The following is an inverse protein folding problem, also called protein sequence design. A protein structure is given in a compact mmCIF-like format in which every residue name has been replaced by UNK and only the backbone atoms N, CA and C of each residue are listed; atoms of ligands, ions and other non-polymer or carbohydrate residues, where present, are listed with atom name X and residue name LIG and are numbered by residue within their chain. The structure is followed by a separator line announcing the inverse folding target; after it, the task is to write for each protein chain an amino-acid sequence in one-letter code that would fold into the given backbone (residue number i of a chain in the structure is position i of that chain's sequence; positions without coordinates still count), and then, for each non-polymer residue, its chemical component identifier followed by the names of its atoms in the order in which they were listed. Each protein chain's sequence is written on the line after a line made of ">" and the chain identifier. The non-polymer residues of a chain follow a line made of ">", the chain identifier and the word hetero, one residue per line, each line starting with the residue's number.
data_IF_115768605583
#
_entry.id   IF_115768605583
#
_cell.length_a   1.000
_cell.length_b   1.000
_cell.length_c   1.000
_cell.angle_alpha   90.00
_cell.angle_beta   90.00
_cell.angle_gamma   90.00
#
_symmetry.space_group_name_H-M   'P 1'
#
loop_
_entity.id
_entity.type
_entity.pdbx_description
1 polymer ?
#
# COMPACT_ATOMS: atom_id res chain seq x y z
N UNK A 1 -10.08 -10.06 28.66
CA UNK A 1 -11.26 -10.61 27.75
C UNK A 1 -11.79 -9.61 28.19
N UNK A 2 -12.25 -8.77 26.38
CA UNK A 2 -12.98 -7.92 25.78
C UNK A 2 -14.82 -8.09 25.57
N UNK A 3 -15.29 -7.65 25.54
CA UNK A 3 -16.74 -8.04 25.32
C UNK A 3 -17.28 -7.06 24.56
N UNK A 4 -17.43 -6.94 23.20
CA UNK A 4 -17.95 -5.94 22.06
C UNK A 4 -18.89 -6.83 21.27
N UNK A 5 -19.75 -5.63 20.87
CA UNK A 5 -20.66 -5.86 19.18
C UNK A 5 -20.32 -5.85 18.00
N UNK A 6 -19.87 -6.62 17.04
CA UNK A 6 -18.85 -6.29 15.57
C UNK A 6 -20.19 -6.37 14.72
N UNK A 7 -20.41 -5.44 13.82
CA UNK A 7 -21.37 -5.72 12.87
C UNK A 7 -22.93 -6.79 13.36
N UNK A 8 -23.12 -5.98 14.41
CA UNK A 8 -24.64 -6.53 15.22
C UNK A 8 -24.47 -7.91 15.91
N UNK A 9 -23.70 -8.22 16.47
CA UNK A 9 -22.77 -9.38 16.63
C UNK A 9 -22.16 -9.40 18.27
N UNK A 10 -22.42 -9.91 19.02
CA UNK A 10 -21.65 -10.18 20.00
C UNK A 10 -19.95 -11.09 20.50
N UNK A 11 -19.18 -10.42 20.63
CA UNK A 11 -17.94 -11.16 19.80
C UNK A 11 -17.30 -10.70 21.95
N UNK A 12 -16.22 -11.80 21.94
CA UNK A 12 -15.44 -11.93 22.78
C UNK A 12 -13.75 -12.11 22.29
N UNK A 13 -13.27 -11.13 22.72
CA UNK A 13 -11.17 -11.14 22.28
C UNK A 13 -10.82 -11.17 23.88
N UNK A 14 -9.90 -12.42 23.28
CA UNK A 14 -8.80 -12.60 24.83
C UNK A 14 -7.23 -12.52 24.81
N UNK A 15 -6.91 -11.43 23.65
CA UNK A 15 -5.43 -11.31 23.20
C UNK A 15 -4.87 -10.26 24.14
N UNK A 16 -4.05 -9.55 23.45
CA UNK A 16 -3.88 -8.52 24.21
C UNK A 16 -4.12 -7.39 24.26
N UNK A 17 -4.76 -6.23 25.40
CA UNK A 17 -5.78 -4.97 24.94
C UNK A 17 -4.93 -4.08 24.18
N UNK A 18 -4.21 -4.17 24.07
CA UNK A 18 -3.15 -3.05 23.41
C UNK A 18 -3.02 -3.43 21.74
N UNK A 19 -3.74 -4.38 21.41
CA UNK A 19 -3.34 -4.33 19.62
C UNK A 19 -4.71 -3.68 19.39
N UNK A 20 -4.00 -3.49 18.05
CA UNK A 20 -4.86 -2.45 17.29
C UNK A 20 -6.29 -3.31 16.82
N UNK A 21 -7.53 -2.66 16.72
CA UNK A 21 -8.56 -3.24 16.30
C UNK A 21 -8.70 -3.22 14.94
N UNK A 22 -7.88 -2.59 13.87
CA UNK A 22 -7.76 -3.32 12.61
C UNK A 22 -6.89 -4.96 12.40
N UNK A 23 -5.97 -4.61 13.33
CA UNK A 23 -5.19 -6.25 13.19
C UNK A 23 -6.04 -7.52 13.86
N UNK A 24 -6.60 -7.23 14.52
CA UNK A 24 -7.66 -8.14 15.25
C UNK A 24 -9.18 -8.60 14.02
N UNK A 25 -9.42 -7.08 13.47
CA UNK A 25 -10.60 -7.36 12.50
C UNK A 25 -9.52 -8.34 11.33
N UNK A 26 -8.82 -8.12 10.71
CA UNK A 26 -7.94 -8.38 9.52
C UNK A 26 -7.18 -9.83 9.54
N UNK A 27 -6.97 -9.59 10.61
CA UNK A 27 -6.43 -11.16 11.05
C UNK A 27 -6.17 -12.41 12.14
N UNK A 28 -7.88 -12.02 13.08
CA UNK A 28 -8.21 -13.42 13.78
C UNK A 28 -9.56 -13.33 13.03
N UNK A 29 -10.38 -12.16 12.61
CA UNK A 29 -11.49 -12.24 12.37
C UNK A 29 -12.17 -12.25 10.82
N UNK A 30 -10.57 -12.00 9.88
CA UNK A 30 -10.79 -12.22 8.36
C UNK A 30 -11.96 -11.33 7.32
N UNK A 31 -12.08 -9.90 8.65
CA UNK A 31 -12.47 -8.80 8.33
C UNK A 31 -11.53 -7.28 7.58
N UNK A 32 -11.46 -7.85 5.95
CA UNK A 32 -10.56 -7.06 5.42
C UNK A 32 -11.03 -5.74 4.44
N UNK A 33 -12.57 -5.42 4.79
CA UNK A 33 -12.98 -3.81 4.22
C UNK A 33 -12.06 -2.76 5.42
N UNK A 34 -11.94 -3.02 6.42
CA UNK A 34 -10.46 -1.59 6.86
C UNK A 34 -9.18 -1.89 6.30
N UNK A 35 -9.18 -1.29 5.18
CA UNK A 35 -7.70 -1.65 4.48
C UNK A 35 -6.79 -0.51 5.05
N UNK A 36 -5.13 -2.18 5.41
CA UNK A 36 -4.11 -1.31 5.74
C UNK A 36 -3.06 -0.55 4.69
N UNK A 37 -3.44 1.06 4.50
CA UNK A 37 -2.60 1.98 3.96
C UNK A 37 -1.24 2.58 4.47
N UNK A 38 -1.88 3.10 5.53
CA UNK A 38 -0.66 3.58 6.61
C UNK A 38 -0.67 3.70 7.97
N UNK A 39 -0.59 2.24 7.99
CA UNK A 39 -0.93 1.83 9.29
C UNK A 39 0.73 1.74 10.10
N UNK A 40 1.00 2.57 11.49
CA UNK A 40 0.24 2.75 12.67
C UNK A 40 0.43 3.93 12.51
N UNK A 41 0.65 5.01 11.64
CA UNK A 41 0.70 6.24 10.83
C UNK A 41 -0.64 7.23 11.46
N UNK A 42 -1.82 6.41 10.71
CA UNK A 42 -3.40 7.34 11.00
C UNK A 42 -3.30 7.90 10.26
N UNK A 43 -3.06 8.60 8.84
CA UNK A 43 -3.14 9.78 8.09
C UNK A 43 -4.00 9.50 7.01
N UNK A 44 -4.39 8.09 6.42
CA UNK A 44 -4.58 8.10 5.21
C UNK A 44 -6.33 7.51 5.13
N UNK A 45 -6.93 7.32 6.22
CA UNK A 45 -8.32 7.09 6.44
C UNK A 45 -9.11 5.61 5.89
N UNK A 46 -7.63 4.91 5.18
CA UNK A 46 -8.37 3.73 4.81
C UNK A 46 -8.81 2.56 5.78
N UNK A 47 -8.65 3.05 6.85
CA UNK A 47 -8.80 2.15 7.82
C UNK A 47 -10.10 2.30 8.92
N UNK A 48 -11.00 3.11 8.59
CA UNK A 48 -12.18 3.84 9.21
C UNK A 48 -13.00 2.96 9.49
N UNK A 49 -13.32 2.87 10.70
CA UNK A 49 -14.89 1.93 11.03
C UNK A 49 -15.99 3.34 11.58
N UNK A 50 -17.02 2.27 12.06
CA UNK A 50 -18.23 3.54 13.05
C UNK A 50 -17.89 2.73 14.76
N UNK A 51 -17.40 3.17 15.11
CA UNK A 51 -17.54 2.63 16.80
C UNK A 51 -18.56 3.49 17.46
N UNK A 52 -19.60 3.11 17.93
CA UNK A 52 -20.90 3.41 18.15
C UNK A 52 -21.26 4.45 17.52
N UNK A 53 -21.29 5.52 17.55
CA UNK A 53 -21.85 6.96 16.88
C UNK A 53 -20.40 7.50 15.93
N UNK A 54 -19.52 7.15 16.00
CA UNK A 54 -17.92 7.85 15.63
C UNK A 54 -17.57 6.95 14.97
N UNK A 55 -17.23 7.90 13.56
CA UNK A 55 -15.85 7.01 12.38
C UNK A 55 -14.61 7.39 13.69
N UNK A 56 -14.15 6.13 13.31
CA UNK A 56 -12.67 5.72 14.17
C UNK A 56 -11.59 5.73 13.40
N UNK A 57 -10.28 5.85 13.43
CA UNK A 57 -9.03 5.18 12.74
C UNK A 57 -8.73 3.59 13.54
N UNK A 58 -9.19 2.51 12.83
CA UNK A 58 -8.89 1.00 13.77
C UNK A 58 -7.31 0.77 13.58
N UNK A 59 -6.69 1.05 13.30
CA UNK A 59 -5.06 1.28 12.72
C UNK A 59 -4.38 1.67 14.07
N UNK A 60 -5.30 2.45 15.42
CA UNK A 60 -4.48 3.39 16.41
C UNK A 60 -5.56 2.74 17.25
N UNK A 61 -6.70 2.60 17.02
CA UNK A 61 -8.00 2.22 18.20
C UNK A 61 -7.36 0.79 18.94
N UNK A 62 -6.38 1.18 20.14
CA UNK A 62 -6.76 -0.33 20.84
C UNK A 62 -7.82 -1.22 21.30
N UNK A 63 -7.36 -2.29 21.13
CA UNK A 63 -9.02 -3.12 21.38
C UNK A 63 -9.28 -2.65 23.05
N UNK A 64 -8.71 -2.49 24.51
CA UNK A 64 -9.26 -1.52 25.36
C UNK A 64 -9.82 -0.67 25.66
N UNK A 65 -10.08 0.51 23.88
CA UNK A 65 -11.34 1.30 23.92
C UNK A 65 -11.63 0.72 23.24
N UNK A 66 -12.50 -0.58 22.81
CA UNK A 66 -14.02 -1.27 22.29
C UNK A 66 -14.30 -1.82 23.31
N UNK A 67 -14.05 -2.19 24.34
CA UNK A 67 -14.51 -2.93 25.44
C UNK A 67 -16.31 -2.45 25.84
N UNK A 68 -16.85 -2.92 25.49
CA UNK A 68 -18.91 -3.00 25.57
C UNK A 68 -19.55 -2.13 24.55
N UNK A 69 -18.50 -1.36 23.30
CA UNK A 69 -18.92 -0.88 22.54
C UNK A 69 -19.30 -1.58 21.32
N UNK A 70 -20.51 -0.92 20.42
CA UNK A 70 -20.64 -1.05 18.97
C UNK A 70 -19.05 -1.27 17.89
N UNK A 71 -18.63 -2.19 17.12
CA UNK A 71 -17.69 -1.81 16.10
C UNK A 71 -18.85 -1.79 14.67
N UNK A 72 -18.92 -1.41 13.98
CA UNK A 72 -19.53 -1.74 12.49
C UNK A 72 -18.74 -1.05 11.19
N UNK A 73 -18.22 -2.40 11.00
CA UNK A 73 -17.47 -2.02 9.11
C UNK A 73 -18.22 -1.97 8.32
N UNK A 74 -17.75 -2.18 6.96
CA UNK A 74 -18.83 -1.73 5.56
C UNK A 74 -19.85 -3.25 5.65
N UNK A 75 -19.61 -4.36 6.32
CA UNK A 75 -20.30 -5.67 6.72
C UNK A 75 -21.51 -5.64 7.21
N UNK A 76 -21.12 -4.48 8.66
CA UNK A 76 -22.24 -4.32 9.22
C UNK A 76 -23.48 -3.31 8.90
N UNK A 77 -23.16 -2.71 7.75
CA UNK A 77 -23.81 -1.64 6.91
C UNK A 77 -25.65 -1.98 6.79
N UNK A 78 -25.81 -3.01 6.68
CA UNK A 78 -27.62 -3.72 6.47
C UNK A 78 -26.86 -3.46 5.02
N UNK A 79 -28.00 -4.49 4.03
CA UNK A 79 -28.06 -4.88 2.74
C UNK A 79 -28.64 -3.55 2.21
N UNK A 80 -29.53 -2.57 2.35
CA UNK A 80 -30.07 -1.45 1.76
C UNK A 80 -28.69 -0.73 1.73
N UNK A 81 -28.30 -0.35 2.45
CA UNK A 81 -26.82 0.81 2.40
C UNK A 81 -25.97 0.42 1.90
N UNK A 82 -25.04 -0.82 2.38
CA UNK A 82 -24.22 -1.47 1.05
C UNK A 82 -24.92 -1.26 -0.42
N UNK A 83 -26.02 -1.69 -0.78
CA UNK A 83 -26.39 -2.05 -1.99
C UNK A 83 -26.29 -0.19 -2.48
N UNK A 84 -26.67 1.08 -1.76
CA UNK A 84 -26.92 2.16 -1.97
C UNK A 84 -25.90 2.79 -2.29
N UNK A 85 -24.34 2.81 -1.07
CA UNK A 85 -23.09 3.27 -1.37
C UNK A 85 -22.49 2.43 -2.49
N UNK A 86 -22.65 0.97 -2.75
CA UNK A 86 -21.95 0.47 -3.70
C UNK A 86 -22.45 1.34 -5.59
N UNK A 87 -23.73 1.44 -5.35
CA UNK A 87 -24.17 1.75 -6.48
C UNK A 87 -23.94 3.08 -6.69
N UNK A 88 -23.96 4.03 -5.68
CA UNK A 88 -23.55 5.30 -5.94
C UNK A 88 -22.62 6.08 -6.49
N UNK A 89 -21.39 4.82 -5.73
CA UNK A 89 -20.07 5.02 -6.04
C UNK A 89 -19.66 4.37 -7.44
N UNK A 90 -20.17 3.57 -8.40
CA UNK A 90 -20.13 2.92 -9.25
C UNK A 90 -21.07 4.08 -10.40
N UNK A 91 -22.19 4.03 -10.45
CA UNK A 91 -22.58 5.31 -11.13
C UNK A 91 -22.14 6.88 -11.33
N UNK A 92 -21.16 7.04 -10.59
CA UNK A 92 -20.35 8.48 -10.55
C UNK A 92 -19.20 8.32 -10.71
N UNK A 93 -18.57 6.83 -10.90
CA UNK A 93 -16.96 7.03 -11.42
C UNK A 93 -16.35 7.22 -10.06
N UNK A 94 -16.50 7.30 -8.65
CA UNK A 94 -16.10 7.39 -7.38
C UNK A 94 -15.69 6.38 -7.51
N UNK A 95 -14.96 5.45 -7.77
CA UNK A 95 -14.39 4.38 -7.13
C UNK A 95 -13.19 4.39 -8.86
N UNK A 96 -12.08 4.17 -8.27
CA UNK A 96 -10.74 3.54 -9.42
C UNK A 96 -10.07 2.70 -8.93
N UNK A 97 -8.67 2.64 -7.89
CA UNK A 97 -8.02 1.55 -7.74
C UNK A 97 -9.44 0.70 -6.76
N UNK A 98 -9.75 1.66 -6.06
CA UNK A 98 -10.65 1.03 -4.60
C UNK A 98 -10.31 1.26 -3.23
N UNK A 99 -9.21 1.11 -3.33
CA UNK A 99 -8.28 1.06 -1.75
C UNK A 99 -8.91 1.82 -0.63
N UNK A 100 -8.95 2.77 -1.06
CA UNK A 100 -9.58 3.91 -0.05
C UNK A 100 -11.00 4.22 0.07
N UNK A 101 -11.92 3.64 -0.46
CA UNK A 101 -13.18 3.51 -0.67
C UNK A 101 -14.26 3.19 0.09
N UNK A 102 -13.71 1.77 0.82
CA UNK A 102 -14.24 1.44 2.52
C UNK A 102 -14.01 2.44 3.53
N UNK A 103 -13.23 3.18 3.55
CA UNK A 103 -13.08 3.65 4.87
C UNK A 103 -13.57 5.06 4.37
N UNK A 104 -13.69 5.49 3.35
CA UNK A 104 -14.79 6.79 3.03
C UNK A 104 -15.85 6.61 2.82
N UNK A 105 -16.57 5.26 2.64
CA UNK A 105 -17.88 4.73 3.04
C UNK A 105 -18.40 5.00 4.29
N UNK A 106 -17.59 3.93 5.27
CA UNK A 106 -17.79 4.40 6.73
C UNK A 106 -17.58 5.60 7.60
N UNK A 107 -16.73 6.61 6.99
CA UNK A 107 -16.92 8.07 7.08
C UNK A 107 -18.51 8.95 6.32
N UNK A 108 -18.46 8.77 4.91
CA UNK A 108 -19.92 9.06 4.57
C UNK A 108 -20.85 8.74 5.28
N UNK A 109 -20.78 7.19 5.69
CA UNK A 109 -22.09 6.59 6.85
C UNK A 109 -22.18 7.25 8.23
N UNK A 110 -21.28 8.14 8.96
CA UNK A 110 -21.19 8.60 9.70
C UNK A 110 -21.62 9.70 9.41
N UNK A 111 -21.19 10.73 9.02
CA UNK A 111 -21.69 11.85 8.38
C UNK A 111 -23.40 11.82 8.14
N UNK A 112 -24.10 11.06 7.14
CA UNK A 112 -25.11 11.21 6.99
C UNK A 112 -26.01 10.77 8.06
N UNK A 113 -25.72 10.02 8.84
CA UNK A 113 -26.45 9.13 10.29
C UNK A 113 -26.24 10.71 11.37
N UNK A 114 -25.96 11.75 11.07
CA UNK A 114 -25.51 12.64 12.07
C UNK A 114 -26.18 14.18 11.07
N UNK A 115 -25.94 14.13 9.84
CA UNK A 115 -26.54 15.21 8.85
C UNK A 115 -27.45 14.66 7.56
N UNK A 116 -28.33 13.89 7.88
CA UNK A 116 -29.06 13.27 6.56
C UNK A 116 -29.47 14.32 5.26
N UNK A 117 -29.13 15.82 5.26
CA UNK A 117 -29.05 16.70 3.89
C UNK A 117 -27.84 17.60 4.38
N UNK A 118 -26.56 16.26 3.98
CA UNK A 118 -25.32 17.49 3.84
C UNK A 118 -24.94 17.81 2.55
N UNK A 119 -24.51 19.51 2.64
CA UNK A 119 -24.16 19.79 1.51
C UNK A 119 -22.74 19.37 1.19
N UNK A 120 -22.48 19.94 -0.58
CA UNK A 120 -21.17 19.78 -0.49
C UNK A 120 -20.49 20.16 0.48
N UNK A 121 -20.39 20.83 1.09
CA UNK A 121 -19.08 21.21 1.37
C UNK A 121 -18.93 20.58 3.02
N UNK A 122 -20.08 19.62 3.47
CA UNK A 122 -20.10 19.37 4.68
C UNK A 122 -19.31 17.86 4.11
N UNK A 123 -19.44 17.64 2.77
CA UNK A 123 -19.08 16.18 2.66
C UNK A 123 -16.98 16.48 2.50
N UNK A 124 -17.07 17.61 1.35
CA UNK A 124 -15.48 17.95 1.55
C UNK A 124 -14.83 17.66 2.92
N UNK A 125 -15.47 19.03 3.92
CA UNK A 125 -14.87 18.78 5.31
C UNK A 125 -14.69 17.69 5.73
N UNK A 126 -15.91 16.41 5.34
CA UNK A 126 -15.54 15.38 6.27
C UNK A 126 -14.40 14.63 5.87
N UNK A 127 -14.47 14.73 4.40
CA UNK A 127 -13.08 13.66 3.81
C UNK A 127 -11.92 14.26 3.92
N UNK A 128 -11.64 15.36 4.55
CA UNK A 128 -10.58 15.96 5.08
C UNK A 128 -9.80 14.78 5.57
N UNK A 129 -9.92 14.00 6.25
CA UNK A 129 -8.84 12.91 6.88
C UNK A 129 -8.65 11.91 5.82
N UNK A 130 -9.09 11.97 4.89
CA UNK A 130 -8.88 10.66 3.77
C UNK A 130 -8.21 11.48 2.62
N UNK A 131 -7.54 10.05 2.33
CA UNK A 131 -6.36 10.21 1.09
C UNK A 131 -7.17 9.48 0.25
N UNK A 132 -7.43 9.93 -1.13
CA UNK A 132 -7.45 9.73 -2.26
C UNK A 132 -6.16 9.79 -3.45
N UNK A 133 -5.41 8.64 -3.63
CA UNK A 133 -4.55 9.08 -4.85
C UNK A 133 -4.84 9.21 -6.48
N UNK A 134 -6.29 8.67 -7.49
CA UNK A 134 -6.97 8.11 -7.93
C UNK A 134 -7.25 9.10 -8.50
N UNK A 135 -8.55 9.44 -7.64
CA UNK A 135 -9.89 10.30 -8.26
C UNK A 135 -9.79 11.92 -8.29
N UNK A 136 -9.19 12.54 -7.55
CA UNK A 136 -9.23 13.44 -7.20
C UNK A 136 -10.43 14.67 -6.37
N UNK A 137 -10.71 13.07 -6.04
CA UNK A 137 -12.51 13.82 -5.01
C UNK A 137 -13.19 13.90 -5.46
N UNK A 138 -13.94 14.73 -6.71
CA UNK A 138 -14.63 15.64 -7.63
C UNK A 138 -15.93 14.36 -7.47
N UNK A 139 -15.52 13.06 -7.91
CA UNK A 139 -16.80 11.80 -8.14
C UNK A 139 -16.68 11.06 -6.63
N UNK A 140 -15.87 11.17 -5.96
CA UNK A 140 -16.32 10.67 -4.73
C UNK A 140 -17.73 11.58 -3.73
N UNK A 141 -17.23 12.84 -3.78
CA UNK A 141 -18.38 13.97 -3.48
C UNK A 141 -19.66 13.73 -3.78
N UNK A 142 -19.16 13.86 -5.64
CA UNK A 142 -20.89 13.49 -6.02
C UNK A 142 -21.34 12.08 -5.55
N UNK A 143 -20.58 10.99 -5.28
CA UNK A 143 -20.82 9.48 -4.89
C UNK A 143 -22.11 9.76 -3.64
N UNK A 144 -21.12 10.72 -2.85
CA UNK A 144 -21.67 10.58 -1.18
C UNK A 144 -22.80 11.31 -1.62
N UNK A 145 -22.93 12.46 -2.38
CA UNK A 145 -24.42 13.37 -2.32
C UNK A 145 -25.59 11.98 -2.61
N UNK A 146 -25.01 11.48 -3.86
CA UNK A 146 -26.18 10.57 -4.25
C UNK A 146 -26.87 9.45 -3.63
N UNK A 147 -25.67 9.04 -2.45
CA UNK A 147 -25.86 8.34 -1.38
C UNK A 147 -26.87 8.82 -0.25
N UNK A 148 -26.31 9.86 0.14
CA UNK A 148 -27.13 10.72 1.16
C UNK A 148 -28.89 10.87 0.82
N UNK A 149 -28.68 11.44 -0.67
CA UNK A 149 -30.16 11.47 -1.49
C UNK A 149 -31.59 10.45 -1.56
N UNK A 150 -30.91 9.23 -1.98
CA UNK A 150 -31.09 7.90 -1.82
C UNK A 150 -31.63 7.55 -0.32
N UNK A 151 -30.57 7.36 0.29
CA UNK A 151 -30.88 6.83 1.67
C UNK A 151 -32.19 7.61 2.22
N UNK A 152 -32.32 9.04 2.50
CA UNK A 152 -32.95 10.04 2.59
C UNK A 152 -34.79 9.65 2.00
N UNK A 153 -34.47 9.22 0.90
CA UNK A 153 -35.43 9.17 0.76
C UNK A 153 -36.24 7.52 0.05
N UNK A 154 -35.23 7.15 1.16
CA UNK A 154 -35.48 5.46 1.08
C UNK A 154 -35.78 4.67 -0.15
N UNK A 155 -34.83 4.94 -1.60
CA UNK A 155 -34.47 5.29 -2.90
C UNK A 155 -33.51 4.28 -3.13
N UNK A 156 -33.49 2.95 -4.05
CA UNK A 156 -32.47 2.88 -4.78
C UNK A 156 -31.37 3.24 -5.46
N UNK A 157 -30.28 3.12 -5.66
CA UNK A 157 -29.86 4.08 -7.10
C UNK A 157 -29.33 2.73 -7.67
N UNK A 158 -29.78 3.22 -9.07
CA UNK A 158 -29.96 2.51 -10.30
C UNK A 158 -28.37 2.29 -11.09
N UNK A 159 -28.17 1.50 -11.56
CA UNK A 159 -26.79 1.49 -12.46
C UNK A 159 -27.10 1.79 -13.55
N UNK A 160 -26.11 2.68 -14.98
CA UNK A 160 -26.70 2.57 -15.99
C UNK A 160 -26.61 1.83 -16.79
N UNK A 161 -27.69 1.47 -17.39
CA UNK A 161 -28.18 0.67 -18.22
C UNK A 161 -27.68 0.85 -19.67
N UNK A 162 -26.40 1.22 -20.45
CA UNK A 162 -25.99 1.35 -21.73
C UNK A 162 -25.68 0.16 -22.39
N UNK A 163 -25.17 0.18 -23.97
CA UNK A 163 -25.11 -1.34 -24.71
C UNK A 163 -23.93 -1.39 -25.04
N UNK A 164 -22.56 -1.01 -23.86
CA UNK A 164 -21.35 -1.72 -24.05
C UNK A 164 -20.42 -1.11 -25.13
N UNK A 165 -20.83 0.11 -25.05
CA UNK A 165 -20.28 1.10 -26.67
C UNK A 165 -18.80 1.57 -25.91
N UNK A 166 -17.93 1.86 -27.22
CA UNK A 166 -17.04 2.90 -26.83
C UNK A 166 -17.18 4.49 -26.37
N UNK A 167 -16.66 5.01 -25.23
CA UNK A 167 -17.01 6.27 -24.99
C UNK A 167 -18.40 6.02 -24.02
N UNK A 168 -19.10 4.81 -23.58
CA UNK A 168 -20.10 5.20 -22.90
C UNK A 168 -19.78 4.86 -21.19
N UNK A 169 -20.56 5.36 -20.65
CA UNK A 169 -20.14 4.88 -19.41
C UNK A 169 -20.80 3.90 -18.46
N UNK A 170 -20.33 2.75 -18.76
CA UNK A 170 -20.35 1.60 -18.45
C UNK A 170 -20.09 1.40 -17.16
N UNK A 171 -20.54 0.67 -15.68
CA UNK A 171 -20.48 0.69 -14.55
C UNK A 171 -18.97 -0.24 -14.73
N UNK A 172 -18.39 0.30 -14.47
CA UNK A 172 -16.96 -0.81 -14.11
C UNK A 172 -16.75 -2.21 -13.15
N UNK A 173 -16.57 -3.40 -13.85
CA UNK A 173 -16.38 -4.56 -13.59
C UNK A 173 -15.92 -4.46 -11.95
N UNK A 174 -16.55 -5.26 -11.31
CA UNK A 174 -16.69 -5.61 -9.47
C UNK A 174 -16.35 -4.26 -9.18
N UNK A 175 -16.63 -3.14 -9.26
CA UNK A 175 -16.57 -1.93 -8.59
C UNK A 175 -17.08 -2.18 -7.25
N UNK A 176 -18.61 -2.81 -7.31
CA UNK A 176 -19.16 -2.46 -5.97
C UNK A 176 -18.35 -3.76 -4.78
N UNK A 177 -18.08 -4.14 -4.78
CA UNK A 177 -16.51 -5.54 -4.42
C UNK A 177 -15.75 -3.91 -3.91
N UNK A 178 -15.13 -3.84 -4.97
CA UNK A 178 -14.17 -2.41 -4.58
C UNK A 178 -14.86 -1.45 -3.44
N UNK A 179 -15.99 -0.94 -3.60
CA UNK A 179 -16.57 -0.13 -2.71
C UNK A 179 -16.69 -0.45 -1.56
N UNK A 180 -17.29 -1.57 -1.38
CA UNK A 180 -17.58 -2.53 0.28
C UNK A 180 -16.41 -2.90 0.29
N UNK A 181 -15.46 -3.30 -0.20
CA UNK A 181 -14.33 -3.42 0.76
C UNK A 181 -14.06 -5.33 0.71
N UNK A 182 -14.88 -5.59 -0.11
CA UNK A 182 -14.53 -7.42 -0.72
C UNK A 182 -14.18 -7.62 -1.33
N UNK A 183 -13.34 -6.78 -2.14
CA UNK A 183 -12.13 -7.06 -3.28
C UNK A 183 -11.23 -7.29 -2.32
N UNK A 184 -10.18 -8.22 -2.95
CA UNK A 184 -8.66 -8.92 -2.01
C UNK A 184 -7.75 -8.41 -2.66
N UNK A 185 -6.88 -7.30 -2.13
CA UNK A 185 -5.64 -6.76 -2.26
C UNK A 185 -4.63 -7.59 -1.73
N UNK A 186 -3.25 -7.97 -2.20
CA UNK A 186 -2.20 -8.47 -2.20
C UNK A 186 -2.27 -8.91 -0.59
N UNK A 187 -2.18 -7.38 0.23
CA UNK A 187 -2.00 -7.66 1.26
C UNK A 187 -3.66 -8.34 1.99
N UNK A 188 -4.67 -8.87 1.44
CA UNK A 188 -5.70 -9.44 2.08
C UNK A 188 -5.34 -11.17 1.38
N UNK A 189 -4.90 -11.35 0.93
CA UNK A 189 -4.71 -12.86 0.01
C UNK A 189 -4.21 -13.64 1.44
N UNK A 190 -4.94 -14.68 1.82
CA UNK A 190 -4.30 -15.50 2.78
C UNK A 190 -3.92 -16.81 2.20
N UNK A 191 -3.92 -17.79 2.15
CA UNK A 191 -3.28 -19.09 1.83
C UNK A 191 -3.15 -19.99 2.63
N UNK A 192 -3.45 -21.60 2.69
CA UNK A 192 -3.54 -22.19 3.84
C UNK A 192 -1.71 -22.48 3.86
N UNK A 193 -1.51 -22.56 5.24
CA UNK A 193 -0.23 -22.90 5.17
C UNK A 193 1.06 -22.04 5.33
N UNK A 194 0.05 -20.80 4.74
CA UNK A 194 0.83 -19.15 4.41
C UNK A 194 1.64 -18.80 5.13
N UNK A 195 3.17 -18.21 5.11
CA UNK A 195 3.98 -17.44 6.36
C UNK A 195 4.30 -16.24 5.66
N UNK A 196 4.81 -15.78 6.87
CA UNK A 196 5.41 -14.10 6.42
C UNK A 196 6.69 -14.38 6.66
N UNK A 197 7.20 -13.33 5.84
CA UNK A 197 8.04 -13.16 5.87
C UNK A 197 8.32 -11.28 5.53
N UNK A 198 9.33 -10.97 6.66
CA UNK A 198 9.53 -9.39 6.83
C UNK A 198 11.29 -9.08 6.61
N UNK A 199 11.56 -7.84 5.99
CA UNK A 199 12.84 -7.70 5.41
C UNK A 199 13.24 -7.05 6.79
N UNK A 200 14.74 -7.36 6.78
CA UNK A 200 15.73 -6.09 7.12
C UNK A 200 16.46 -5.39 5.96
N UNK A 201 16.03 -4.18 6.01
CA UNK A 201 16.98 -3.07 4.92
C UNK A 201 18.16 -2.45 5.83
N UNK A 202 18.51 -2.11 4.94
CA UNK A 202 20.23 -1.16 5.56
C UNK A 202 19.59 0.22 6.18
N UNK A 203 20.41 -0.06 6.94
CA UNK A 203 20.41 1.59 8.24
C UNK A 203 21.04 2.42 7.46
N UNK A 204 22.01 2.17 6.51
CA UNK A 204 22.77 3.53 5.83
C UNK A 204 22.20 3.07 4.25
N UNK A 205 22.90 4.51 3.46
CA UNK A 205 22.51 4.49 2.22
C UNK A 205 23.60 3.97 1.65
N UNK A 206 25.13 4.20 2.23
CA UNK A 206 26.43 3.59 1.92
C UNK A 206 26.70 3.05 3.01
N UNK A 207 27.22 1.44 2.91
CA UNK A 207 28.06 1.06 4.06
C UNK A 207 28.93 -0.43 3.35
N UNK A 208 29.68 -0.72 4.13
CA UNK A 208 30.40 -2.22 3.99
C UNK A 208 29.65 -2.77 4.96
N UNK A 209 28.63 -3.90 4.59
CA UNK A 209 28.47 -4.59 5.40
C UNK A 209 29.55 -5.77 5.95
N UNK A 210 29.81 -5.53 7.19
CA UNK A 210 31.57 -6.25 7.79
C UNK A 210 30.74 -7.52 8.12
N UNK A 211 30.09 -7.67 9.32
CA UNK A 211 28.89 -8.97 9.78
C UNK A 211 27.73 -8.54 9.98
N UNK A 212 27.68 -9.39 10.21
CA UNK A 212 25.78 -9.76 10.52
C UNK A 212 25.65 -10.96 11.14
N UNK A 213 25.36 -10.71 12.35
CA UNK A 213 24.34 -11.36 13.56
C UNK A 213 23.17 -11.97 13.41
N UNK A 214 22.80 -13.16 12.88
CA UNK A 214 20.93 -13.51 13.01
C UNK A 214 20.74 -14.52 13.97
N UNK A 215 21.58 -14.61 15.02
CA UNK A 215 21.23 -15.57 16.07
C UNK A 215 20.08 -15.46 16.62
N UNK A 216 19.93 -14.11 17.38
CA UNK A 216 18.93 -14.13 17.59
C UNK A 216 17.41 -14.07 17.42
N UNK A 217 17.97 -13.64 16.07
CA UNK A 217 16.27 -13.68 15.14
C UNK A 217 15.98 -14.91 14.91
N UNK A 218 16.88 -16.05 14.91
CA UNK A 218 16.99 -17.35 14.47
C UNK A 218 16.35 -17.97 15.48
N UNK A 219 16.94 -17.83 16.72
CA UNK A 219 16.13 -18.75 18.32
C UNK A 219 14.88 -17.87 18.54
N UNK A 220 14.42 -16.61 18.07
CA UNK A 220 13.11 -16.14 18.15
C UNK A 220 11.90 -17.11 18.04
N UNK A 221 11.06 -17.35 18.97
CA UNK A 221 9.89 -18.42 18.80
C UNK A 221 8.75 -17.94 18.08
N UNK A 222 9.16 -18.82 16.79
CA UNK A 222 7.73 -18.81 15.91
C UNK A 222 8.43 -18.34 14.26
N UNK A 223 10.14 -17.74 14.36
CA UNK A 223 10.67 -17.46 13.69
C UNK A 223 10.69 -19.38 12.83
N UNK A 224 10.79 -19.59 11.67
CA UNK A 224 10.97 -20.62 10.81
C UNK A 224 12.47 -20.72 10.00
N UNK A 225 12.71 -19.73 9.63
CA UNK A 225 13.81 -19.20 9.24
C UNK A 225 14.09 -18.15 9.15
N UNK A 226 15.81 -17.30 8.85
CA UNK A 226 16.09 -16.34 8.61
C UNK A 226 16.63 -16.44 7.14
N UNK A 227 16.68 -15.64 6.15
CA UNK A 227 17.35 -15.96 4.51
C UNK A 227 18.43 -14.93 4.64
N UNK A 228 19.18 -14.89 3.79
CA UNK A 228 19.99 -14.48 3.25
C UNK A 228 20.36 -14.24 2.23
N UNK A 229 21.65 -13.12 1.52
CA UNK A 229 22.20 -13.47 0.11
C UNK A 229 22.54 -14.63 -0.50
N UNK A 230 23.20 -15.31 0.29
CA UNK A 230 24.02 -16.95 0.30
C UNK A 230 22.72 -18.17 0.13
N UNK A 231 21.25 -17.82 0.21
CA UNK A 231 20.24 -18.91 0.36
C UNK A 231 19.27 -18.69 -1.15
N UNK A 232 20.05 -17.77 -1.61
CA UNK A 232 19.57 -17.37 -3.05
C UNK A 232 19.94 -18.64 -4.12
N UNK A 233 19.22 -19.30 -4.50
CA UNK A 233 19.48 -20.58 -5.52
C UNK A 233 20.23 -20.06 -7.19
N UNK A 234 19.76 -18.73 -7.42
CA UNK A 234 19.73 -18.72 -8.72
C UNK A 234 20.96 -17.31 -8.81
N UNK A 235 20.92 -16.60 -10.18
CA UNK A 235 21.85 -15.22 -9.95
C UNK A 235 20.92 -14.02 -8.87
N UNK A 236 21.91 -13.79 -8.11
CA UNK A 236 21.55 -12.14 -7.13
C UNK A 236 20.97 -11.17 -7.96
N UNK A 237 21.65 -11.21 -8.81
CA UNK A 237 21.56 -9.61 -9.79
C UNK A 237 20.20 -9.47 -10.49
N UNK A 238 19.75 -8.53 -9.95
CA UNK A 238 18.78 -8.52 -11.25
C UNK A 238 18.82 -6.82 -11.82
N UNK A 239 17.63 -6.26 -12.76
CA UNK A 239 17.64 -5.22 -13.50
C UNK A 239 17.36 -5.14 -14.49
N UNK A 240 16.43 -3.80 -15.08
CA UNK A 240 15.79 -3.29 -15.56
C UNK A 240 16.77 -3.46 -17.39
N UNK A 241 17.83 -2.54 -16.58
CA UNK A 241 18.66 -2.38 -18.28
C UNK A 241 19.85 -3.07 -17.85
N UNK A 242 20.19 -3.04 -17.01
CA UNK A 242 21.45 -3.46 -16.19
C UNK A 242 21.55 -4.32 -15.37
N UNK A 243 21.99 -5.50 -15.22
CA UNK A 243 21.99 -6.43 -14.03
C UNK A 243 22.47 -6.45 -12.94
N UNK A 244 22.47 -5.44 -12.30
CA UNK A 244 23.72 -4.31 -11.55
C UNK A 244 22.98 -4.52 -10.03
N UNK A 245 21.52 -4.99 -9.62
CA UNK A 245 21.06 -4.73 -8.70
C UNK A 245 20.81 -5.76 -7.59
N UNK A 246 21.71 -6.73 -6.60
CA UNK A 246 21.10 -7.43 -6.03
C UNK A 246 20.09 -7.22 -5.26
N UNK A 247 19.30 -8.88 -5.22
CA UNK A 247 18.29 -9.34 -4.35
C UNK A 247 18.44 -8.98 -2.95
N UNK A 248 19.47 -9.27 -2.63
CA UNK A 248 20.09 -8.78 -1.03
C UNK A 248 21.45 -8.66 -0.76
N UNK A 249 22.09 -7.56 0.12
CA UNK A 249 23.46 -7.39 -0.06
C UNK A 249 24.18 -8.48 0.80
N UNK A 250 25.37 -8.93 0.32
CA UNK A 250 26.02 -9.66 1.53
C UNK A 250 27.01 -9.34 2.16
N UNK A 251 27.33 -10.19 2.99
CA UNK A 251 28.98 -9.62 4.01
C UNK A 251 30.12 -9.82 3.03
N UNK A 252 30.78 -8.16 3.43
CA UNK A 252 31.83 -7.78 2.37
C UNK A 252 31.21 -6.94 1.33
N UNK A 253 30.10 -7.00 1.08
CA UNK A 253 29.37 -5.93 0.05
C UNK A 253 29.09 -4.69 0.49
N UNK A 254 29.04 -3.20 -0.54
CA UNK A 254 28.64 -1.69 -0.01
C UNK A 254 27.56 -1.97 -0.20
N UNK A 255 26.27 -0.98 0.74
CA UNK A 255 24.86 -0.99 0.24
C UNK A 255 25.03 0.61 -0.72
N UNK A 256 23.86 0.68 -1.60
CA UNK A 256 24.07 2.18 -2.40
C UNK A 256 22.72 3.01 -2.00
N UNK A 257 21.70 1.93 -1.06
CA UNK A 257 20.41 3.36 -0.59
C UNK A 257 19.87 2.55 0.43
N UNK A 258 18.80 3.55 1.38
CA UNK A 258 18.45 2.17 2.92
C UNK A 258 17.18 1.45 2.56
N UNK A 259 16.96 1.20 1.32
CA UNK A 259 16.10 0.13 0.89
C UNK A 259 16.79 -1.13 0.02
N UNK A 260 18.04 -1.28 0.13
CA UNK A 260 18.72 -2.49 -0.17
C UNK A 260 18.43 -3.35 1.28
N UNK A 261 18.31 -4.33 0.68
CA UNK A 261 17.54 -5.76 1.48
C UNK A 261 19.33 -6.33 1.97
N UNK A 262 19.25 -6.66 3.10
CA UNK A 262 20.41 -7.40 3.42
C UNK A 262 19.70 -9.06 4.17
N UNK A 263 18.67 -9.22 4.56
CA UNK A 263 17.85 -10.37 5.16
C UNK A 263 16.65 -10.64 5.27
N UNK A 264 15.63 -11.75 5.26
CA UNK A 264 14.61 -11.81 5.21
C UNK A 264 13.84 -12.92 6.34
N UNK A 265 13.55 -12.27 7.31
CA UNK A 265 12.73 -13.39 8.82
C UNK A 265 11.57 -13.82 8.29
N UNK A 266 11.65 -15.06 7.70
CA UNK A 266 10.12 -15.70 7.64
C UNK A 266 9.60 -16.73 8.84
N UNK A 267 8.57 -16.45 9.45
CA UNK A 267 7.78 -16.76 10.84
C UNK A 267 6.39 -16.82 10.37
N UNK A 268 5.73 -17.16 11.61
CA UNK A 268 4.22 -17.70 11.62
C UNK A 268 3.46 -17.06 11.85
N UNK A 269 3.52 -15.41 11.85
CA UNK A 269 3.05 -14.43 11.99
C UNK A 269 3.43 -13.16 11.42
N UNK A 270 3.13 -11.73 11.21
CA UNK A 270 3.70 -10.95 10.56
C UNK A 270 4.71 -9.94 11.92
N UNK A 271 3.62 -10.15 13.62
CA UNK A 271 4.04 -9.54 14.31
C UNK A 271 6.14 -10.43 14.86
N UNK A 272 5.51 -11.76 14.92
CA UNK A 272 6.54 -12.78 15.33
C UNK A 272 7.96 -12.20 14.27
N UNK A 273 7.47 -11.66 12.54
CA UNK A 273 8.43 -11.27 11.95
C UNK A 273 9.24 -9.98 12.12
N UNK A 274 8.18 -9.40 12.38
CA UNK A 274 8.87 -7.86 12.54
C UNK A 274 9.77 -7.88 14.23
N UNK A 275 9.47 -8.55 15.16
CA UNK A 275 10.09 -8.74 16.46
C UNK A 275 11.40 -9.15 16.10
N UNK A 276 11.37 -10.29 14.97
CA UNK A 276 12.95 -10.81 14.87
C UNK A 276 13.51 -10.27 13.59
N UNK A 277 13.08 -9.88 12.73
CA UNK A 277 14.02 -8.24 12.27
C UNK A 277 14.81 -7.29 13.17
N UNK A 278 14.36 -6.93 13.87
CA UNK A 278 14.74 -5.91 14.94
C UNK A 278 15.75 -6.26 16.27
N UNK A 279 16.06 -8.17 16.15
CA UNK A 279 16.83 -8.61 16.80
C UNK A 279 18.52 -9.07 15.66
N UNK A 280 18.29 -8.36 14.47
CA UNK A 280 19.78 -8.77 13.26
C UNK A 280 20.49 -7.58 13.86
N UNK A 281 21.61 -7.77 14.37
CA UNK A 281 22.66 -6.77 14.41
C UNK A 281 23.34 -7.07 13.00
N UNK A 282 23.86 -5.52 12.61
CA UNK A 282 24.77 -5.14 11.57
C UNK A 282 25.89 -4.38 11.62
N UNK A 283 27.09 -5.34 11.66
CA UNK A 283 28.24 -4.14 11.63
C UNK A 283 28.41 -3.97 10.45
N UNK A 284 28.56 -2.40 10.50
CA UNK A 284 29.10 -1.84 8.96
C UNK A 284 30.12 -0.80 9.44
N UNK A 285 30.27 -0.72 8.54
CA UNK A 285 31.69 0.18 8.16
C UNK A 285 30.49 1.83 7.22
N UNK A 286 30.01 2.69 7.64
CA UNK A 286 29.51 3.52 6.96
C UNK A 286 30.26 4.26 6.43
N UNK A 287 29.99 5.00 5.22
CA UNK A 287 31.01 5.54 4.14
C UNK A 287 29.85 6.72 3.67
N UNK A 288 30.39 7.77 3.17
CA UNK A 288 29.87 9.22 2.73
C UNK A 288 29.21 8.11 1.52
N UNK A 289 27.49 8.79 1.45
CA UNK A 289 26.30 8.32 0.82
C UNK A 289 26.82 9.41 -0.73
N UNK A 290 26.83 8.91 -1.66
CA UNK A 290 26.62 10.12 -2.86
C UNK A 290 25.38 10.44 -3.34
N UNK A 291 24.80 11.43 -2.69
CA UNK A 291 23.84 11.74 -2.65
C UNK A 291 23.01 13.05 -3.81
N UNK A 292 24.03 13.38 -4.59
CA UNK A 292 23.93 14.49 -5.77
C UNK A 292 24.45 13.51 -7.16
N UNK A 293 23.43 13.83 -8.07
CA UNK A 293 23.54 13.38 -9.32
C UNK A 293 24.88 14.45 -10.11
N UNK A 294 25.23 15.42 -10.05
CA UNK A 294 26.04 16.31 -10.86
C UNK A 294 27.70 15.71 -10.17
N UNK A 295 28.00 15.65 -8.22
CA UNK A 295 28.77 14.96 -7.78
C UNK A 295 29.17 14.11 -8.36
N UNK A 296 27.95 12.87 -8.58
CA UNK A 296 28.21 11.02 -8.55
C UNK A 296 29.03 11.17 -10.70
N UNK A 297 28.59 12.71 -10.82
CA UNK A 297 29.35 12.22 -12.36
C UNK A 297 30.64 12.80 -12.26
N UNK A 298 31.18 13.12 -11.68
CA UNK A 298 32.71 13.59 -11.36
C UNK A 298 33.58 12.82 -11.15
N UNK A 299 35.04 12.78 -11.57
CA UNK A 299 35.74 11.39 -12.01
C UNK A 299 36.37 10.78 -10.50
N UNK A 300 36.75 11.75 -9.25
CA UNK A 300 36.93 11.61 -7.50
C UNK A 300 35.55 10.92 -7.23
N UNK A 301 34.15 10.95 -7.64
CA UNK A 301 33.35 10.62 -7.27
C UNK A 301 33.58 9.01 -7.05
N UNK A 302 33.25 8.36 -6.04
CA UNK A 302 33.29 7.32 -5.37
C UNK A 302 32.34 6.54 -5.64
N UNK A 303 32.64 5.34 -6.52
CA UNK A 303 31.53 4.12 -7.67
C UNK A 303 30.80 3.46 -6.60
N UNK A 304 29.17 4.00 -7.08
CA UNK A 304 28.09 2.89 -6.44
C UNK A 304 27.82 2.07 -7.04
N UNK A 305 28.18 1.69 -8.18
CA UNK A 305 28.39 0.39 -8.90
C UNK A 305 29.57 0.01 -9.65
N UNK A 306 30.01 -1.08 -9.73
CA UNK A 306 31.59 -1.30 -10.46
C UNK A 306 31.99 -0.72 -11.43
N UNK A 307 30.65 -0.69 -12.50
CA UNK A 307 30.72 -0.05 -13.72
C UNK A 307 30.76 1.41 -13.58
N UNK A 308 31.06 2.16 -12.75
CA UNK A 308 31.32 3.47 -12.77
C UNK A 308 29.73 3.94 -12.42
N UNK A 309 29.37 5.29 -11.93
CA UNK A 309 28.07 6.13 -12.21
C UNK A 309 27.34 6.50 -13.31
N UNK A 310 28.17 6.85 -14.17
CA UNK A 310 27.40 6.80 -15.50
C UNK A 310 27.27 5.77 -16.09
N UNK A 311 25.39 5.19 -16.16
CA UNK A 311 24.83 4.18 -16.65
C UNK A 311 24.82 4.23 -18.42
N UNK A 312 24.34 5.64 -18.90
CA UNK A 312 23.92 5.89 -20.18
C UNK A 312 24.32 7.00 -20.64
N UNK A 313 24.68 7.71 -21.92
CA UNK A 313 24.45 8.42 -22.42
C UNK A 313 23.83 8.76 -23.77
N UNK A 314 22.35 9.16 -23.94
CA UNK A 314 21.88 9.58 -25.06
C UNK A 314 22.03 10.86 -25.26
N UNK A 315 22.25 10.93 -26.45
CA UNK A 315 22.56 11.88 -27.72
C UNK A 315 21.30 12.77 -28.77
N UNK A 316 20.80 13.39 -28.60
CA UNK A 316 19.80 13.57 -29.69
C UNK A 316 20.34 14.75 -30.88
N UNK A 317 20.63 14.26 -31.80
CA UNK A 317 20.94 15.73 -33.28
C UNK A 317 19.92 15.49 -34.23
N UNK A 318 19.24 17.03 -34.36
CA UNK A 318 18.45 17.32 -35.24
C UNK A 318 18.82 18.28 -36.05
N UNK A 319 19.15 18.37 -37.17
CA UNK A 319 19.35 19.98 -38.08
C UNK A 319 20.63 20.76 -37.45
N UNK A 320 20.87 21.81 -37.88
CA UNK A 320 22.37 22.64 -37.66
C UNK A 320 21.74 23.57 -36.31
N UNK A 321 22.10 23.16 -35.39
CA UNK A 321 21.37 23.80 -34.22
C UNK A 321 22.28 25.51 -34.32
N UNK A 322 23.47 25.64 -34.52
CA UNK A 322 24.56 26.59 -35.05
C UNK A 322 23.57 27.97 -35.54
N UNK A 323 23.78 27.32 -37.02
CA UNK A 323 22.61 28.02 -37.90
C UNK A 323 21.32 28.73 -37.45
N UNK A 324 20.56 27.61 -36.87
CA UNK A 324 19.35 27.85 -36.25
C UNK A 324 19.49 28.80 -34.89
N UNK A 325 20.59 28.93 -34.38
CA UNK A 325 21.06 29.94 -33.40
C UNK A 325 20.90 31.41 -34.06
N UNK A 326 21.76 31.16 -34.92
CA UNK A 326 22.09 32.62 -35.61
C UNK A 326 21.10 32.96 -36.82
N UNK A 327 20.25 32.50 -36.72
CA UNK A 327 19.51 32.88 -38.06
C UNK A 327 18.05 33.47 -36.66
N UNK A 328 18.44 33.11 -35.73
CA UNK A 328 17.06 33.17 -34.34
C UNK A 328 16.90 34.88 -34.30
N UNK A 329 15.46 34.74 -34.29
CA UNK A 329 15.61 36.80 -33.86
C UNK A 329 15.63 36.96 -32.22
N UNK A 330 15.58 35.61 -31.86
CA UNK A 330 15.18 35.67 -30.49
C UNK A 330 15.52 34.65 -29.73
N UNK A 331 16.42 34.39 -28.83
CA UNK A 331 16.61 33.38 -28.00
C UNK A 331 16.20 33.48 -26.27
N UNK A 332 15.94 32.05 -25.95
CA UNK A 332 15.94 32.08 -24.66
C UNK A 332 16.50 31.22 -23.83
N UNK A 333 16.93 30.95 -22.78
CA UNK A 333 17.77 29.96 -21.95
C UNK A 333 17.21 30.02 -20.89
N UNK A 334 16.95 28.69 -19.85
CA UNK A 334 16.94 28.68 -18.53
C UNK A 334 17.11 26.89 -17.91
N UNK A 335 17.68 26.83 -16.64
CA UNK A 335 18.21 25.59 -15.90
C UNK A 335 16.68 25.50 -15.17
N UNK A 336 16.43 23.75 -15.15
CA UNK A 336 14.87 23.41 -14.48
C UNK A 336 15.44 22.01 -13.87
N UNK A 337 15.09 22.21 -12.52
CA UNK A 337 14.84 21.47 -11.85
C UNK A 337 13.80 20.93 -11.43
N UNK A 338 13.80 19.08 -11.09
CA UNK A 338 12.48 18.56 -10.51
C UNK A 338 12.75 18.01 -8.79
N UNK A 339 11.64 18.06 -8.94
CA UNK A 339 11.68 17.21 -7.23
C UNK A 339 11.37 15.53 -7.54
N UNK A 340 12.05 14.81 -6.84
CA UNK A 340 11.83 13.72 -6.63
C UNK A 340 10.28 13.26 -6.40
N UNK A 341 9.55 12.97 -6.96
CA UNK A 341 8.06 12.70 -6.73
C UNK A 341 8.10 11.46 -5.89
N UNK A 342 7.47 10.82 -5.14
CA UNK A 342 6.90 9.53 -4.77
C UNK A 342 5.44 9.55 -5.36
N UNK A 343 5.34 8.16 -5.57
CA UNK A 343 3.87 7.37 -6.40
C UNK A 343 2.97 7.36 -4.97
N UNK A 344 3.03 7.30 -4.06
CA UNK A 344 2.11 7.72 -2.85
C UNK A 344 0.97 6.95 -3.01
N UNK A 345 0.99 5.67 -3.31
CA UNK A 345 -0.16 5.07 -3.72
C UNK A 345 -0.75 4.43 -2.01
N UNK A 346 -2.06 4.06 -1.96
CA UNK A 346 -2.80 3.84 -0.83
C UNK A 346 -2.46 2.42 -0.37
N UNK A 347 -2.23 1.78 -1.20
CA UNK A 347 -2.18 0.00 -0.57
C UNK A 347 -0.19 -0.47 -0.70
N UNK A 348 0.13 -0.14 0.26
CA UNK A 348 1.88 -0.16 0.75
C UNK A 348 2.12 -1.70 -0.70
N UNK A 349 3.12 -1.85 -0.89
CA UNK A 349 3.94 -2.76 -1.76
C UNK A 349 3.97 -4.13 -0.96
N UNK A 350 3.15 -5.38 -1.63
CA UNK A 350 2.72 -6.66 -0.97
C UNK A 350 2.96 -7.74 -2.15
N UNK A 351 3.66 -8.96 -1.29
CA UNK A 351 3.81 -9.75 -2.77
C UNK A 351 3.15 -11.38 -1.70
N UNK A 352 2.85 -12.14 -2.85
CA UNK A 352 2.35 -13.58 -2.09
C UNK A 352 2.94 -14.50 -3.08
N UNK A 353 3.95 -15.27 -2.88
CA UNK A 353 4.65 -16.39 -3.27
C UNK A 353 3.75 -17.57 -3.07
N UNK A 354 3.64 -18.43 -4.14
CA UNK A 354 2.74 -20.06 -4.20
C UNK A 354 3.82 -20.88 -4.93
N UNK A 355 4.27 -21.96 -4.50
CA UNK A 355 4.97 -22.89 -5.22
C UNK A 355 3.75 -23.96 -5.87
N UNK A 356 3.39 -23.82 -7.23
CA UNK A 356 2.74 -24.39 -7.68
C UNK A 356 3.19 -25.64 -7.62
N UNK A 357 2.56 -27.00 -7.85
CA UNK A 357 3.18 -28.52 -8.35
C UNK A 357 3.33 -28.33 -9.41
N UNK A 358 4.36 -28.74 -10.07
CA UNK A 358 4.49 -28.76 -11.73
C UNK A 358 3.26 -29.37 -12.30
N UNK A 359 2.39 -28.81 -13.25
CA UNK A 359 1.84 -29.22 -14.06
C UNK A 359 2.19 -30.51 -14.43
N UNK A 360 1.17 -31.57 -14.86
CA UNK A 360 1.75 -32.68 -15.44
C UNK A 360 1.38 -32.28 -16.61
N UNK A 361 3.07 -32.66 -16.88
CA UNK A 361 3.96 -32.44 -18.08
C UNK A 361 3.20 -32.29 -19.18
N UNK A 362 2.94 -30.75 -19.91
CA UNK A 362 2.42 -30.62 -21.11
C UNK A 362 3.38 -30.82 -21.76
N UNK A 363 3.26 -32.26 -22.77
CA UNK A 363 3.57 -32.81 -23.62
C UNK A 363 4.57 -31.36 -24.17
N UNK A 364 5.95 -31.79 -23.98
CA UNK A 364 6.84 -30.73 -25.04
C UNK A 364 6.48 -30.89 -26.30
N UNK A 365 6.06 -30.32 -26.82
CA UNK A 365 5.41 -30.66 -28.73
C UNK A 365 7.45 -30.28 -28.87
N UNK A 366 7.70 -31.42 -29.58
CA UNK A 366 8.92 -32.10 -30.02
C UNK A 366 9.02 -30.84 -31.67
#
# INVERSE_FOLDING_TARGET
>A
MIHYTLNGKTVQYDGDPERALMNVLREDLGIISPKDGCAPQAACGCCVVQVDDKAMLSCVTKMEKVAGKSVTTTEGLGEYRQNVFANAFVKEGGVQCGFCIPGIVMQANNLINRNPEPNRADIEKCLTPHLCRCTGYKKIVDAISTAADAIRNEEEVELPDVGGGIGTRLPKYHAQDLVLGQHRYVDDIRLEGMKIGALKFSDHPRALVKAMDLSAAAAHPGVLRVLTADDIPGDRHIGLIKQDWPLMIAVGETTRYVGDVLACVVAETDEIAREAVALIDVDYEVLEPVTDMHAAMQEDSPSVHEGGNILSQSITNRGDLEQAMANAAYTAHGVYETQMIEHGFMEPEACVAYPHPPAPSAKMRE
#
